data_IF_333748457152
#
_entry.id   IF_333748457152
#
_cell.length_a   1.000
_cell.length_b   1.000
_cell.length_c   1.000
_cell.angle_alpha   90.00
_cell.angle_beta   90.00
_cell.angle_gamma   90.00
#
_symmetry.space_group_name_H-M   'P 1'
#
loop_
_entity.id
_entity.type
_entity.pdbx_description
1 polymer ?
#
# COMPACT_ATOMS: atom_id res chain seq x y z
N UNK A 1 -14.77 -10.77 8.18
CA UNK A 1 -13.06 -11.39 7.39
C UNK A 1 -12.43 -9.88 7.73
N UNK A 2 -11.13 -10.32 8.95
CA UNK A 2 -10.50 -8.70 8.40
C UNK A 2 -9.40 -8.96 7.56
N UNK A 3 -9.30 -7.20 6.77
CA UNK A 3 -8.43 -6.85 5.70
C UNK A 3 -7.30 -7.06 5.81
N UNK A 4 -6.59 -7.90 4.44
CA UNK A 4 -5.21 -8.70 4.75
C UNK A 4 -4.29 -7.08 4.66
N UNK A 5 -4.79 -6.18 4.11
CA UNK A 5 -3.46 -5.01 3.88
C UNK A 5 -4.93 -4.15 4.99
N UNK A 6 -3.88 -3.06 5.59
CA UNK A 6 -4.34 -1.93 6.50
C UNK A 6 -3.40 -0.99 5.94
N UNK A 7 -3.84 0.31 5.76
CA UNK A 7 -3.35 1.39 5.71
C UNK A 7 -3.04 2.38 7.34
N UNK A 8 -1.98 2.63 7.62
CA UNK A 8 -1.95 3.42 9.58
C UNK A 8 -1.19 4.91 8.68
N UNK A 9 -1.47 5.45 9.86
CA UNK A 9 -0.15 6.95 9.72
C UNK A 9 -0.22 7.60 8.25
N UNK A 10 -1.38 7.98 8.03
CA UNK A 10 -1.33 9.02 6.35
C UNK A 10 -0.63 10.33 6.83
N UNK A 11 0.48 10.72 6.31
CA UNK A 11 0.89 11.71 6.14
C UNK A 11 0.41 13.06 5.66
N UNK A 12 0.71 14.28 5.59
CA UNK A 12 0.46 15.67 4.68
C UNK A 12 1.35 15.13 3.51
N UNK A 13 1.12 15.47 3.04
CA UNK A 13 1.86 15.25 1.11
C UNK A 13 2.81 16.55 1.42
N UNK A 14 4.25 16.04 1.00
CA UNK A 14 5.23 17.47 0.23
C UNK A 14 6.03 16.43 -0.52
N UNK A 15 5.82 17.81 -1.51
CA UNK A 15 6.37 17.74 -3.05
C UNK A 15 5.69 17.23 -3.56
N UNK A 16 4.53 16.51 -3.40
CA UNK A 16 3.25 15.69 -4.01
C UNK A 16 3.75 14.38 -3.61
N UNK A 17 4.26 13.52 -2.82
CA UNK A 17 4.29 12.26 -2.42
C UNK A 17 3.41 12.52 -1.02
N UNK A 18 2.58 11.54 -1.02
CA UNK A 18 1.70 10.85 0.50
C UNK A 18 2.64 9.88 0.80
N UNK A 19 2.99 9.82 2.04
CA UNK A 19 4.14 8.89 2.92
C UNK A 19 2.60 8.29 3.88
N UNK A 20 2.69 6.71 4.31
CA UNK A 20 1.81 5.74 4.82
C UNK A 20 2.25 4.75 5.31
N UNK A 21 1.93 4.27 6.60
CA UNK A 21 2.30 2.88 7.11
C UNK A 21 1.35 2.09 6.55
N UNK A 22 1.90 0.69 6.17
CA UNK A 22 0.89 -0.30 5.77
C UNK A 22 1.02 -1.79 6.50
N UNK A 23 0.73 -1.97 6.96
CA UNK A 23 0.36 -3.46 6.99
C UNK A 23 -0.20 -4.45 6.70
N UNK A 24 0.46 -5.83 6.04
CA UNK A 24 -0.29 -6.48 5.80
C UNK A 24 -0.16 -7.90 6.16
N UNK A 25 -1.33 -8.81 6.42
CA UNK A 25 -1.69 -10.09 7.36
C UNK A 25 -2.30 -10.67 5.90
N UNK A 26 -1.44 -11.87 5.21
CA UNK A 26 -1.97 -12.99 4.54
C UNK A 26 -0.80 -13.81 4.97
N UNK A 27 -1.60 -15.26 5.48
CA UNK A 27 -1.11 -16.28 6.04
C UNK A 27 -0.95 -17.40 4.56
N UNK A 28 -1.68 -16.94 3.36
CA UNK A 28 -1.34 -17.86 2.23
C UNK A 28 0.36 -17.26 1.76
N UNK A 29 0.54 -16.25 1.60
CA UNK A 29 1.94 -16.29 1.17
C UNK A 29 2.80 -15.89 2.57
N UNK A 30 3.16 -16.55 4.04
CA UNK A 30 3.56 -16.63 5.02
C UNK A 30 5.01 -16.95 4.58
N UNK A 31 6.52 -16.16 4.64
CA UNK A 31 7.77 -16.38 4.14
C UNK A 31 7.67 -16.49 2.77
N UNK A 32 6.65 -15.58 2.09
CA UNK A 32 7.01 -15.45 0.82
C UNK A 32 7.29 -14.10 0.37
N UNK A 33 8.30 -14.22 -0.82
CA UNK A 33 8.02 -12.09 -1.45
C UNK A 33 6.94 -11.93 -1.92
N UNK A 34 6.65 -11.27 -1.93
CA UNK A 34 5.73 -10.30 -2.71
C UNK A 34 5.74 -8.99 -3.28
N UNK A 35 4.44 -8.38 -4.13
CA UNK A 35 5.52 -7.35 -4.22
C UNK A 35 4.28 -5.82 -4.10
N UNK A 36 4.19 -5.17 -3.43
CA UNK A 36 3.34 -4.00 -2.74
C UNK A 36 3.44 -3.27 -3.83
N UNK A 37 2.23 -2.46 -4.30
CA UNK A 37 2.27 -1.64 -5.47
C UNK A 37 0.98 -0.72 -4.41
N UNK A 38 1.24 1.29 -4.60
CA UNK A 38 0.27 1.85 -4.34
C UNK A 38 0.51 3.23 -5.20
N UNK A 39 -1.02 3.04 -5.73
CA UNK A 39 -1.39 4.06 -6.83
C UNK A 39 -2.29 5.09 -6.38
N UNK A 40 -2.35 6.29 -6.68
CA UNK A 40 -3.27 7.44 -6.45
C UNK A 40 -3.77 7.88 -7.88
N UNK A 41 -5.11 8.64 -7.99
CA UNK A 41 -5.38 9.15 -9.72
C UNK A 41 -4.82 10.56 -9.97
N UNK A 42 -4.66 10.10 -11.41
CA UNK A 42 -4.27 11.47 -11.44
C UNK A 42 -2.30 11.39 -11.86
N UNK A 43 -1.69 10.80 -10.87
CA UNK A 43 -0.49 10.60 -10.32
C UNK A 43 0.24 9.25 -10.34
N UNK A 44 1.58 8.85 -10.46
CA UNK A 44 2.51 7.83 -10.91
C UNK A 44 1.49 6.20 -9.53
N UNK A 45 2.18 5.46 -10.02
CA UNK A 45 2.32 4.49 -8.75
C UNK A 45 3.78 4.24 -8.24
N UNK A 46 3.87 3.71 -6.80
CA UNK A 46 5.12 3.29 -5.73
C UNK A 46 5.52 1.81 -5.68
N UNK A 47 6.27 0.75 -6.01
CA UNK A 47 6.32 -0.23 -5.86
C UNK A 47 6.97 -0.74 -4.85
N UNK A 48 6.86 -1.83 -3.88
CA UNK A 48 8.18 -2.46 -3.19
C UNK A 48 7.74 -3.41 -2.87
N UNK A 49 9.17 -4.70 -2.94
CA UNK A 49 9.13 -5.67 -2.68
C UNK A 49 9.76 -6.27 -1.59
N UNK A 50 8.51 -7.31 -0.95
CA UNK A 50 8.87 -7.51 0.38
C UNK A 50 8.95 -8.72 0.55
N UNK A 51 9.32 -9.52 1.81
CA UNK A 51 9.31 -10.47 2.66
C UNK A 51 8.56 -10.59 3.52
N UNK A 52 6.69 -11.50 3.40
CA UNK A 52 6.53 -11.88 4.97
C UNK A 52 7.20 -12.46 5.82
N UNK A 53 6.47 -12.04 6.43
CA UNK A 53 7.24 -13.03 8.08
C UNK A 53 6.59 -14.01 7.92
N UNK A 54 7.62 -15.37 8.94
CA UNK A 54 6.36 -16.83 8.91
C UNK A 54 4.81 -17.03 9.50
N UNK A 55 4.65 -15.75 10.00
CA UNK A 55 3.40 -15.44 10.38
C UNK A 55 2.38 -15.22 8.95
N UNK A 56 2.68 -14.70 7.77
CA UNK A 56 2.15 -14.25 6.36
C UNK A 56 2.49 -12.16 6.95
N UNK A 57 2.73 -12.06 7.65
CA UNK A 57 2.68 -10.44 8.39
C UNK A 57 3.90 -9.31 7.98
N UNK A 58 3.28 -8.09 7.82
CA UNK A 58 4.69 -7.83 7.16
C UNK A 58 4.31 -6.50 7.44
N UNK A 59 5.18 -5.05 8.10
CA UNK A 59 4.79 -3.66 8.01
C UNK A 59 5.48 -2.87 7.78
N UNK A 60 5.28 -1.67 7.29
CA UNK A 60 6.22 -0.77 6.80
C UNK A 60 6.00 0.62 6.66
N UNK A 61 6.27 1.20 6.14
CA UNK A 61 6.40 2.63 5.62
C UNK A 61 6.60 2.87 3.97
N UNK A 62 5.50 3.02 2.73
CA UNK A 62 5.59 3.49 1.73
C UNK A 62 5.24 4.92 1.41
N UNK A 63 5.53 5.57 0.39
CA UNK A 63 5.74 6.54 -0.35
C UNK A 63 4.62 6.39 -2.01
N UNK A 64 3.74 7.45 -2.08
CA UNK A 64 3.02 7.53 -3.16
C UNK A 64 3.22 8.74 -3.87
N UNK A 65 3.59 9.32 -4.73
CA UNK A 65 2.81 10.12 -5.57
C UNK A 65 1.03 10.25 -5.44
N UNK A 66 1.15 11.62 -5.72
CA UNK A 66 -0.16 12.22 -5.30
C UNK A 66 -0.66 13.31 -5.92
N UNK A 67 -1.85 13.92 -6.43
CA UNK A 67 -1.87 15.13 -6.98
C UNK A 67 -3.66 15.01 -6.52
N UNK A 68 -3.50 16.03 -5.74
CA UNK A 68 -5.02 16.12 -5.44
C UNK A 68 -5.94 15.08 -4.42
N UNK A 69 -6.86 15.39 -3.69
CA UNK A 69 -7.86 14.39 -3.14
C UNK A 69 -7.73 13.18 -3.93
N UNK A 70 -8.15 11.93 -3.58
CA UNK A 70 -8.75 11.12 -4.27
C UNK A 70 -8.44 9.71 -3.46
N UNK A 71 -8.53 8.74 -4.29
CA UNK A 71 -8.34 6.81 -3.78
C UNK A 71 -7.40 6.34 -3.83
N UNK A 72 -6.55 5.98 -2.57
CA UNK A 72 -5.53 5.13 -2.83
C UNK A 72 -5.53 4.16 -2.71
N UNK A 73 -5.26 3.48 -3.92
CA UNK A 73 -5.47 1.85 -4.05
C UNK A 73 -3.79 1.21 -3.63
N UNK A 74 -3.77 0.31 -2.75
CA UNK A 74 -2.80 -0.67 -1.97
C UNK A 74 -3.47 -2.26 -3.09
N UNK A 75 -2.60 -2.54 -4.33
CA UNK A 75 -1.80 -4.03 -4.17
C UNK A 75 -0.86 -4.89 -3.80
N UNK A 76 -1.23 -6.30 -3.57
CA UNK A 76 -0.10 -7.15 -2.98
C UNK A 76 0.37 -8.02 -4.55
N UNK A 77 0.80 -8.05 -4.78
CA UNK A 77 1.05 -8.97 -6.23
C UNK A 77 1.95 -10.35 -5.39
N UNK A 78 1.53 -11.91 -5.72
CA UNK A 78 2.27 -12.92 -5.33
C UNK A 78 1.80 -14.19 -7.03
N UNK A 79 2.83 -14.09 -7.54
CA UNK A 79 3.16 -15.12 -9.07
C UNK A 79 1.91 -14.10 -9.57
N UNK A 80 0.64 -15.03 -10.32
CA UNK A 80 0.05 -14.39 -10.83
C UNK A 80 -1.17 -13.85 -9.73
N UNK A 81 -1.11 -14.02 -8.45
CA UNK A 81 -2.69 -13.48 -7.89
C UNK A 81 -1.99 -12.24 -7.03
N UNK A 82 -3.43 -11.61 -7.29
CA UNK A 82 -3.33 -9.94 -7.20
C UNK A 82 -4.64 -10.04 -5.57
N UNK A 83 -3.89 -9.07 -5.08
CA UNK A 83 -4.84 -8.84 -3.18
C UNK A 83 -5.17 -7.08 -3.68
N UNK A 84 -6.24 -6.80 -3.91
CA UNK A 84 -6.41 -4.91 -3.56
C UNK A 84 -6.98 -4.58 -2.51
N UNK A 85 -6.46 -3.39 -2.26
CA UNK A 85 -7.20 -2.28 -1.19
C UNK A 85 -7.30 -1.23 -1.38
N UNK A 86 -8.91 -0.53 -1.47
CA UNK A 86 -8.64 1.00 -2.11
C UNK A 86 -9.58 1.73 -0.82
N UNK A 87 -8.97 3.31 -0.67
CA UNK A 87 -9.64 3.43 0.22
C UNK A 87 -9.35 5.21 0.24
N UNK A 88 -10.53 6.06 0.36
CA UNK A 88 -10.43 7.68 0.11
C UNK A 88 -9.36 7.83 1.37
N UNK A 89 -8.43 9.21 0.58
CA UNK A 89 -7.89 10.10 1.20
C UNK A 89 -7.96 11.21 1.24
N UNK A 90 -8.34 11.99 1.99
CA UNK A 90 -8.82 13.19 2.31
C UNK A 90 -8.00 14.49 2.48
N UNK A 91 -6.80 14.28 1.71
CA UNK A 91 -5.13 15.23 2.05
C UNK A 91 -4.78 15.69 0.57
N UNK A 92 -5.01 17.30 0.63
CA UNK A 92 -4.60 17.26 -0.51
C UNK A 92 -3.25 17.43 -0.93
N UNK A 93 -3.12 17.11 -1.80
CA UNK A 93 -1.69 16.79 -2.72
C UNK A 93 -1.40 18.00 -3.78
N UNK A 94 -0.85 19.02 -3.21
CA UNK A 94 -0.49 20.78 -4.16
C UNK A 94 0.97 20.68 -4.25
#
# INVERSE_FOLDING_TARGET
>A
MVPSIMVLNISSPTQGELAFDIQVMHTEFAGETVTLRASSPGSGFAERVVTLDKNGSWSGSMRSSCSGTGTLTISLFYGDTQRSMSMMYLVDCH
#
